data_IF_304391340469
#
_entry.id   IF_304391340469
#
_cell.length_a   1.000
_cell.length_b   1.000
_cell.length_c   1.000
_cell.angle_alpha   90.00
_cell.angle_beta   90.00
_cell.angle_gamma   90.00
#
_symmetry.space_group_name_H-M   'P 1'
#
loop_
_entity.id
_entity.type
_entity.pdbx_description
1 polymer ?
#
# COMPACT_ATOMS: atom_id res chain seq x y z
N UNK A 1 -23.68 25.96 -20.54
CA UNK A 1 -22.75 25.51 -20.94
C UNK A 1 -21.71 24.59 -19.49
N UNK A 2 -22.31 24.06 -19.29
CA UNK A 2 -21.89 23.12 -17.94
C UNK A 2 -20.61 23.25 -17.95
N UNK A 3 -19.43 24.22 -17.18
CA UNK A 3 -18.03 23.90 -16.63
C UNK A 3 -17.83 22.44 -15.81
N UNK A 4 -17.95 21.38 -16.97
CA UNK A 4 -17.46 20.28 -16.11
C UNK A 4 -15.87 20.48 -15.76
N UNK A 5 -15.64 21.07 -14.70
CA UNK A 5 -14.85 21.15 -13.67
C UNK A 5 -14.67 19.66 -13.86
N UNK A 6 -13.82 18.67 -14.24
CA UNK A 6 -13.31 17.86 -14.54
C UNK A 6 -12.17 17.92 -12.61
N UNK A 7 -13.34 17.20 -11.59
CA UNK A 7 -13.13 17.30 -10.53
C UNK A 7 -11.69 16.01 -10.21
N UNK A 8 -10.29 16.68 -10.28
CA UNK A 8 -9.24 15.79 -10.59
C UNK A 8 -9.32 14.58 -8.79
N UNK A 9 -9.76 15.39 -8.04
CA UNK A 9 -9.76 15.10 -6.77
C UNK A 9 -11.07 14.12 -6.88
N UNK A 10 -12.18 14.06 -7.48
CA UNK A 10 -12.89 12.81 -7.36
C UNK A 10 -12.48 11.15 -8.26
N UNK A 11 -11.60 11.74 -9.24
CA UNK A 11 -11.30 10.69 -10.11
C UNK A 11 -10.03 9.98 -9.40
N UNK A 12 -9.09 11.16 -8.85
CA UNK A 12 -8.36 10.01 -7.77
C UNK A 12 -8.78 9.20 -6.63
N UNK A 13 -10.27 9.55 -5.92
CA UNK A 13 -10.54 8.93 -5.35
C UNK A 13 -11.29 7.85 -5.75
N UNK A 14 -11.55 7.81 -6.38
CA UNK A 14 -12.25 6.36 -7.35
C UNK A 14 -11.40 5.52 -7.81
N UNK A 15 -10.48 6.19 -8.39
CA UNK A 15 -9.10 5.41 -8.79
C UNK A 15 -8.77 4.29 -7.47
N UNK A 16 -8.32 5.74 -6.33
CA UNK A 16 -7.75 4.44 -5.45
C UNK A 16 -8.56 3.41 -4.34
N UNK A 17 -10.06 3.76 -4.71
CA UNK A 17 -10.98 3.12 -4.15
C UNK A 17 -11.40 1.70 -4.90
N UNK A 18 -11.31 1.84 -6.36
CA UNK A 18 -11.42 0.78 -7.19
C UNK A 18 -10.22 0.04 -7.16
N UNK A 19 -9.15 0.61 -7.63
CA UNK A 19 -7.59 -0.40 -7.62
C UNK A 19 -7.23 -1.37 -6.24
N UNK A 20 -7.13 -0.50 -5.18
CA UNK A 20 -6.66 -1.07 -3.92
C UNK A 20 -7.28 -1.58 -3.00
N UNK A 21 -6.72 -2.68 -2.38
CA UNK A 21 -7.85 -3.00 -1.21
C UNK A 21 -7.09 -2.79 0.15
N UNK A 22 -8.16 -2.03 0.84
CA UNK A 22 -7.00 -1.38 2.12
C UNK A 22 -7.13 -3.05 2.90
N UNK A 23 -5.99 -3.41 3.25
CA UNK A 23 -5.76 -4.18 4.31
C UNK A 23 -5.44 -3.70 5.82
N UNK A 24 -6.09 -4.40 6.70
CA UNK A 24 -6.07 -3.57 8.21
C UNK A 24 -5.09 -4.35 8.93
N UNK A 25 -3.56 -4.35 8.68
CA UNK A 25 -2.84 -5.50 9.62
C UNK A 25 -2.61 -4.92 11.06
N UNK A 26 -3.07 -5.52 11.82
CA UNK A 26 -2.24 -5.64 13.44
C UNK A 26 -1.06 -6.28 13.53
N UNK A 27 -0.30 -5.50 13.65
CA UNK A 27 0.95 -6.12 14.10
C UNK A 27 1.43 -5.39 16.26
N UNK A 28 1.92 -6.83 16.20
CA UNK A 28 2.73 -6.45 18.12
C UNK A 28 3.16 -5.15 18.08
N UNK A 29 2.91 -4.36 19.22
CA UNK A 29 3.69 -2.86 19.37
C UNK A 29 4.90 -3.28 19.73
N UNK A 30 5.72 -2.13 18.86
CA UNK A 30 7.16 -2.28 18.43
C UNK A 30 7.84 -3.12 17.39
N UNK A 31 6.73 -3.82 16.45
CA UNK A 31 7.47 -4.58 15.37
C UNK A 31 6.78 -3.95 13.98
N UNK A 32 6.18 -2.42 14.05
CA UNK A 32 6.37 -1.47 12.94
C UNK A 32 7.55 -0.71 12.92
N UNK A 33 7.97 -0.42 13.68
CA UNK A 33 9.34 -0.18 13.47
C UNK A 33 10.74 -0.63 13.35
N UNK A 34 10.52 -2.17 13.54
CA UNK A 34 11.04 -3.61 12.84
C UNK A 34 11.09 -3.83 11.58
N UNK A 35 9.48 -3.27 11.25
CA UNK A 35 9.13 -3.81 9.61
C UNK A 35 10.06 -2.36 8.54
N UNK A 36 9.80 -1.25 9.51
CA UNK A 36 10.58 0.23 8.95
C UNK A 36 11.92 0.44 8.75
N UNK A 37 12.63 -0.26 9.21
CA UNK A 37 13.81 -0.42 9.85
C UNK A 37 14.58 -1.66 8.91
N UNK A 38 13.58 -2.77 8.48
CA UNK A 38 13.75 -3.39 7.42
C UNK A 38 13.70 -3.37 5.92
N UNK A 39 12.48 -2.55 6.02
CA UNK A 39 12.22 -1.84 5.16
C UNK A 39 13.51 -1.45 4.38
N UNK A 40 13.51 -0.04 5.35
CA UNK A 40 14.98 0.32 4.69
C UNK A 40 16.28 -0.03 4.36
N UNK A 41 16.47 -1.47 5.15
CA UNK A 41 17.96 -1.58 4.77
C UNK A 41 17.37 -2.67 3.17
N UNK A 42 16.55 -3.24 3.07
CA UNK A 42 16.19 -3.98 1.75
C UNK A 42 15.53 -2.96 0.53
N UNK A 43 15.83 -1.79 0.94
CA UNK A 43 15.74 -0.71 -0.73
C UNK A 43 14.49 -0.18 -0.50
N UNK A 44 13.29 -0.45 0.38
CA UNK A 44 11.60 -0.37 0.05
C UNK A 44 11.50 1.21 0.20
N UNK A 45 11.38 2.08 -0.60
CA UNK A 45 10.86 3.54 0.47
C UNK A 45 9.55 3.51 0.98
N UNK A 46 8.81 2.62 1.40
CA UNK A 46 7.87 2.73 1.70
C UNK A 46 7.48 1.18 2.68
N UNK A 47 6.91 1.38 3.82
CA UNK A 47 6.19 0.42 4.94
C UNK A 47 5.08 -0.79 3.97
N UNK A 48 4.45 0.05 3.32
CA UNK A 48 3.77 -0.12 2.67
C UNK A 48 3.45 -1.02 1.07
N UNK A 49 4.87 -0.69 0.65
CA UNK A 49 5.43 -1.69 -0.36
C UNK A 49 6.20 -2.87 0.11
N UNK A 50 6.43 -3.10 1.30
CA UNK A 50 7.67 -3.89 1.81
C UNK A 50 6.72 -5.13 2.33
N UNK A 51 5.33 -4.36 2.93
CA UNK A 51 4.40 -5.41 3.09
C UNK A 51 3.77 -5.96 1.82
N UNK A 52 3.32 -5.47 1.40
CA UNK A 52 3.00 -5.78 -0.26
C UNK A 52 3.58 -6.98 -0.92
N UNK A 53 4.66 -6.73 -0.92
CA UNK A 53 5.96 -7.09 -1.52
C UNK A 53 5.96 -8.38 -0.50
N UNK A 54 5.99 -8.46 0.36
CA UNK A 54 6.51 -9.65 1.46
C UNK A 54 5.21 -10.62 1.53
N UNK A 55 3.87 -10.00 0.92
CA UNK A 55 2.62 -11.36 0.99
C UNK A 55 2.84 -11.62 -0.52
N UNK A 56 3.09 -11.13 -1.22
CA UNK A 56 3.50 -11.23 -2.81
C UNK A 56 4.48 -12.10 -2.81
N UNK A 57 5.41 -12.28 -2.23
CA UNK A 57 6.65 -13.16 -2.27
C UNK A 57 6.30 -14.39 -1.50
N UNK A 58 5.54 -14.02 -0.50
CA UNK A 58 4.61 -15.52 0.26
C UNK A 58 3.86 -15.92 -0.66
N UNK A 59 3.26 -15.24 -1.13
CA UNK A 59 1.62 -16.02 -2.05
C UNK A 59 2.35 -17.15 -3.26
N UNK A 60 3.40 -16.14 -3.93
CA UNK A 60 4.35 -16.57 -4.99
C UNK A 60 4.87 -17.49 -4.85
N UNK A 61 5.15 -17.82 -3.56
CA UNK A 61 6.06 -19.27 -3.14
C UNK A 61 5.08 -20.68 -3.18
N UNK A 62 4.17 -20.46 -3.35
CA UNK A 62 3.06 -21.85 -3.47
C UNK A 62 3.01 -22.13 -4.66
N UNK A 63 3.61 -21.98 -5.76
CA UNK A 63 3.55 -22.89 -7.40
C UNK A 63 4.72 -23.28 -7.26
#
# INVERSE_FOLDING_TARGET
>A
MADEKFDATKYKNDFQKEKYDRIIVNVPKGQKQIIDENAKKLGYKSLNSFVVDAINEKLNKNE
#
